data_IF_049770520433
#
_entry.id   IF_049770520433
#
_cell.length_a   1.000
_cell.length_b   1.000
_cell.length_c   1.000
_cell.angle_alpha   90.00
_cell.angle_beta   90.00
_cell.angle_gamma   90.00
#
_symmetry.space_group_name_H-M   'P 1'
#
loop_
_entity.id
_entity.type
_entity.pdbx_description
1 polymer ?
#
# COMPACT_ATOMS: atom_id res chain seq x y z
N UNK A 1 -23.29 13.79 29.79
CA UNK A 1 -23.11 14.02 29.01
C UNK A 1 -21.70 14.33 28.40
N UNK A 2 -20.72 14.89 29.11
CA UNK A 2 -19.44 14.62 29.60
C UNK A 2 -18.50 13.27 29.83
N UNK A 3 -19.25 12.36 30.31
CA UNK A 3 -18.41 11.53 30.76
C UNK A 3 -17.85 10.53 29.45
N UNK A 4 -18.21 10.55 28.29
CA UNK A 4 -18.00 9.58 27.42
C UNK A 4 -17.00 9.71 26.53
N UNK A 5 -16.68 11.14 26.29
CA UNK A 5 -15.40 11.17 25.46
C UNK A 5 -14.14 11.26 26.23
N UNK A 6 -13.97 11.44 27.50
CA UNK A 6 -12.96 11.90 28.55
C UNK A 6 -12.82 10.08 28.65
N UNK A 7 -13.70 9.23 28.80
CA UNK A 7 -13.21 8.06 28.95
C UNK A 7 -12.77 7.21 27.55
N UNK A 8 -13.67 7.48 26.46
CA UNK A 8 -13.02 7.49 24.95
C UNK A 8 -11.74 7.73 24.69
N UNK A 9 -11.01 8.87 25.31
CA UNK A 9 -9.64 9.41 25.06
C UNK A 9 -8.84 8.62 25.88
N UNK A 10 -9.48 8.41 26.96
CA UNK A 10 -8.47 7.41 27.90
C UNK A 10 -8.21 6.04 27.29
N UNK A 11 -9.17 5.48 26.76
CA UNK A 11 -9.59 4.37 25.86
C UNK A 11 -7.97 4.38 24.40
N UNK A 12 -8.15 5.20 23.90
CA UNK A 12 -7.45 6.02 22.68
C UNK A 12 -6.45 5.82 23.28
N UNK A 13 -5.88 6.78 24.15
CA UNK A 13 -4.60 6.73 24.51
C UNK A 13 -3.98 5.67 24.96
N UNK A 14 -4.49 4.57 26.37
CA UNK A 14 -4.36 3.11 25.98
C UNK A 14 -3.98 2.37 24.74
N UNK A 15 -4.76 2.27 23.90
CA UNK A 15 -4.84 1.25 22.62
C UNK A 15 -3.71 1.77 22.00
N UNK A 16 -3.19 3.36 21.83
CA UNK A 16 -2.50 4.29 21.12
C UNK A 16 -0.98 3.41 21.57
N UNK A 17 -0.91 3.79 23.14
CA UNK A 17 0.73 3.13 23.59
C UNK A 17 0.87 1.57 23.23
N UNK A 18 -0.21 0.79 23.26
CA UNK A 18 -0.15 -0.48 22.96
C UNK A 18 -0.24 -0.72 21.64
N UNK A 19 -0.34 -0.01 20.34
CA UNK A 19 -0.53 -0.39 19.01
C UNK A 19 -0.06 -1.49 18.38
N UNK A 20 1.14 -2.04 18.90
CA UNK A 20 1.93 -3.06 18.49
C UNK A 20 1.53 -4.32 18.99
N UNK A 21 0.75 -4.51 20.06
CA UNK A 21 0.36 -5.53 20.61
C UNK A 21 -0.69 -5.96 19.61
N UNK A 22 -0.62 -7.30 19.48
CA UNK A 22 -1.66 -8.53 19.03
C UNK A 22 -3.47 -8.28 19.34
N UNK A 23 -3.38 -8.39 21.08
CA UNK A 23 -4.56 -8.01 21.61
C UNK A 23 -5.39 -7.04 20.73
N UNK A 24 -4.45 -5.52 20.46
CA UNK A 24 -5.16 -4.06 20.34
C UNK A 24 -5.78 -4.10 18.93
N UNK A 25 -4.98 -5.08 18.08
CA UNK A 25 -5.24 -5.00 16.95
C UNK A 25 -6.27 -5.95 16.67
N UNK A 26 -6.40 -7.00 17.35
CA UNK A 26 -7.99 -7.87 17.85
C UNK A 26 -9.15 -7.14 18.05
N UNK A 27 -8.97 -6.26 19.22
CA UNK A 27 -10.00 -5.62 19.83
C UNK A 27 -10.21 -4.75 18.37
N UNK A 28 -9.28 -3.65 17.66
CA UNK A 28 -9.53 -2.83 16.98
C UNK A 28 -10.23 -3.42 15.76
N UNK A 29 -10.20 -4.59 15.32
CA UNK A 29 -11.23 -5.26 14.21
C UNK A 29 -12.36 -6.24 14.38
N UNK A 30 -12.41 -5.78 16.24
CA UNK A 30 -13.50 -6.19 16.25
C UNK A 30 -15.08 -5.64 15.65
N UNK A 31 -16.03 -6.47 15.06
CA UNK A 31 -17.29 -6.16 14.22
C UNK A 31 -18.09 -5.18 14.93
N UNK A 32 -18.10 -5.21 16.32
CA UNK A 32 -18.89 -4.22 17.48
C UNK A 32 -18.39 -2.64 17.18
N UNK A 33 -17.20 -3.17 16.95
CA UNK A 33 -16.90 -1.62 17.14
C UNK A 33 -17.31 -0.81 15.76
N UNK A 34 -17.77 0.52 15.82
CA UNK A 34 -18.40 1.28 15.14
C UNK A 34 -17.47 1.83 14.35
N UNK A 35 -17.71 1.95 12.86
CA UNK A 35 -16.47 3.42 12.04
C UNK A 35 -16.10 4.38 12.61
N UNK A 36 -17.13 5.06 13.32
CA UNK A 36 -16.91 6.67 13.47
C UNK A 36 -15.99 6.53 14.51
N UNK A 37 -16.33 5.37 15.85
CA UNK A 37 -15.34 5.21 17.19
C UNK A 37 -13.50 4.99 16.51
N UNK A 38 -13.23 4.39 15.37
CA UNK A 38 -11.95 3.83 14.48
C UNK A 38 -11.63 5.18 14.13
N UNK A 39 -12.61 6.15 13.13
CA UNK A 39 -12.08 7.33 12.71
C UNK A 39 -11.34 8.80 13.57
N UNK A 40 -12.12 8.22 15.18
CA UNK A 40 -11.87 8.88 15.97
C UNK A 40 -10.20 8.53 16.95
N UNK A 41 -10.04 6.93 16.87
CA UNK A 41 -9.08 6.81 17.23
C UNK A 41 -7.97 7.27 16.20
N UNK A 42 -8.13 7.39 15.01
CA UNK A 42 -7.27 7.40 14.18
C UNK A 42 -6.77 8.77 13.86
N UNK A 43 -7.98 9.67 13.91
CA UNK A 43 -7.37 11.27 14.33
C UNK A 43 -6.88 11.35 15.74
N UNK A 44 -7.12 10.86 16.62
CA UNK A 44 -6.22 10.67 18.15
C UNK A 44 -4.80 10.62 17.92
N UNK A 45 -4.45 9.43 17.43
CA UNK A 45 -2.88 9.44 17.26
C UNK A 45 -2.55 10.30 16.37
N UNK A 46 -3.07 10.49 15.46
CA UNK A 46 -2.30 11.41 14.17
C UNK A 46 -2.33 12.71 14.94
N UNK A 47 -2.76 13.29 16.11
CA UNK A 47 -3.26 14.56 16.67
C UNK A 47 -1.72 14.28 17.49
N UNK A 48 -1.44 13.35 18.44
CA UNK A 48 -0.40 13.12 19.04
C UNK A 48 1.09 13.18 18.91
N UNK A 49 0.99 12.37 17.59
CA UNK A 49 2.36 12.33 16.69
C UNK A 49 2.17 13.80 15.32
N UNK A 50 1.32 14.46 15.60
CA UNK A 50 1.54 15.57 15.30
C UNK A 50 2.18 16.68 16.00
N UNK A 51 1.50 16.30 17.32
CA UNK A 51 2.92 17.59 17.99
C UNK A 51 4.17 17.13 18.21
N UNK A 52 4.58 15.94 18.10
CA UNK A 52 6.00 15.40 17.96
C UNK A 52 6.77 16.60 16.99
N UNK A 53 7.82 16.86 17.36
CA UNK A 53 8.82 17.63 15.56
C UNK A 53 8.98 16.56 14.87
N UNK A 54 8.66 16.31 13.87
CA UNK A 54 9.37 15.37 12.80
C UNK A 54 7.87 14.34 12.53
N UNK A 55 6.84 14.50 11.97
CA UNK A 55 6.07 14.33 11.77
C UNK A 55 5.93 13.97 10.27
N UNK A 56 5.48 12.87 9.92
CA UNK A 56 5.54 11.87 8.63
C UNK A 56 4.32 11.24 8.37
N UNK A 57 3.14 11.83 7.92
CA UNK A 57 1.95 11.41 7.65
C UNK A 57 1.63 10.14 6.98
N UNK A 58 2.68 10.17 5.82
CA UNK A 58 2.63 8.56 5.15
C UNK A 58 2.68 7.42 5.99
N UNK A 59 4.57 7.40 6.73
CA UNK A 59 4.75 6.76 7.49
C UNK A 59 3.33 6.73 8.66
N UNK A 60 2.65 7.40 9.45
CA UNK A 60 1.51 7.40 10.24
C UNK A 60 0.78 6.60 9.88
N UNK A 61 0.57 7.02 8.39
CA UNK A 61 -0.95 6.27 7.80
C UNK A 61 -0.63 4.50 7.08
N UNK A 62 0.69 4.40 6.89
CA UNK A 62 1.21 3.16 7.00
C UNK A 62 0.98 2.43 8.18
N UNK A 63 1.42 3.02 9.48
CA UNK A 63 1.34 2.25 10.79
C UNK A 63 -0.08 1.66 10.74
N UNK A 64 -1.14 3.11 10.60
CA UNK A 64 -2.86 2.65 10.69
C UNK A 64 -2.99 1.39 9.87
N UNK A 65 -2.78 1.70 9.11
CA UNK A 65 -2.58 0.59 8.01
C UNK A 65 -2.95 -0.82 8.35
N UNK A 66 -1.50 -0.90 9.64
CA UNK A 66 -0.45 -2.60 9.44
C UNK A 66 -1.66 -2.70 11.30
N UNK A 67 -2.79 -1.98 11.79
CA UNK A 67 -3.48 -2.33 12.75
C UNK A 67 -5.08 -2.74 12.34
N UNK A 68 -5.35 -2.37 11.44
CA UNK A 68 -6.19 -2.94 10.47
C UNK A 68 -7.21 -3.69 9.16
N UNK A 69 -7.41 -5.16 9.51
CA UNK A 69 -7.82 -5.98 8.33
C UNK A 69 -8.41 -5.56 7.72
N UNK A 70 -8.98 -6.01 6.43
CA UNK A 70 -9.39 -5.93 4.94
C UNK A 70 -10.70 -5.31 5.01
N UNK A 71 -11.94 -5.92 6.38
CA UNK A 71 -13.11 -5.88 6.41
C UNK A 71 -13.30 -4.58 7.00
N UNK A 72 -12.49 -4.34 8.37
CA UNK A 72 -12.14 -2.79 8.78
C UNK A 72 -11.83 -1.88 8.64
N UNK A 73 -11.10 -2.17 7.18
CA UNK A 73 -10.70 -1.04 6.47
C UNK A 73 -11.70 -0.75 5.35
N UNK A 74 -12.61 -1.83 5.07
CA UNK A 74 -13.86 -1.56 4.25
C UNK A 74 -15.09 -0.86 5.06
N UNK A 75 -14.86 -1.38 5.94
CA UNK A 75 -16.03 -0.57 6.85
C UNK A 75 -15.42 1.01 7.29
N UNK A 76 -15.10 1.12 7.32
CA UNK A 76 -14.19 3.04 7.91
C UNK A 76 -14.28 3.82 6.19
N UNK A 77 -13.66 3.40 5.35
CA UNK A 77 -14.36 3.37 3.71
C UNK A 77 -15.38 3.64 3.81
N UNK A 78 -16.76 3.24 3.81
CA UNK A 78 -18.27 3.30 3.81
C UNK A 78 -18.69 4.18 4.83
N UNK A 79 -17.84 5.07 5.02
CA UNK A 79 -18.57 6.46 6.05
C UNK A 79 -18.09 7.48 5.16
N UNK A 80 -17.93 7.42 3.63
CA UNK A 80 -18.69 8.43 2.86
C UNK A 80 -17.43 10.16 2.94
N UNK A 81 -18.56 10.70 3.75
CA UNK A 81 -18.50 12.24 3.62
C UNK A 81 -16.78 12.76 4.77
N UNK A 82 -16.22 11.77 5.42
CA UNK A 82 -15.29 11.94 6.22
C UNK A 82 -14.45 11.27 5.01
N UNK A 83 -14.46 10.47 4.60
CA UNK A 83 -13.72 10.00 3.90
C UNK A 83 -12.88 10.31 2.91
N UNK A 84 -13.71 11.31 1.88
CA UNK A 84 -13.58 11.98 0.72
C UNK A 84 -12.86 13.32 1.22
N UNK A 85 -12.92 13.95 2.78
CA UNK A 85 -11.64 15.11 3.15
C UNK A 85 -10.28 14.38 3.18
N UNK A 86 -9.93 12.99 3.47
CA UNK A 86 -8.81 12.58 3.82
C UNK A 86 -8.22 11.56 2.46
N UNK A 87 -7.72 12.21 1.40
CA UNK A 87 -7.24 10.99 0.10
C UNK A 87 -5.91 10.49 0.70
N UNK A 88 -5.59 10.99 1.75
CA UNK A 88 -4.26 10.08 1.87
C UNK A 88 -5.00 8.83 3.04
N UNK A 89 -5.43 8.97 3.57
CA UNK A 89 -6.31 7.96 4.50
C UNK A 89 -6.86 6.97 4.03
N UNK A 90 -7.98 7.39 3.17
CA UNK A 90 -8.47 7.08 1.60
C UNK A 90 -7.72 5.45 1.21
N UNK A 91 -6.58 6.31 0.47
CA UNK A 91 -5.37 5.02 -0.15
C UNK A 91 -5.09 4.09 0.66
N UNK A 92 -4.83 4.28 1.68
CA UNK A 92 -3.80 3.59 2.49
C UNK A 92 -4.86 2.59 3.19
N UNK A 93 -6.55 2.92 3.33
CA UNK A 93 -7.33 1.78 3.13
C UNK A 93 -7.68 1.03 2.45
N UNK A 94 -7.23 1.71 1.27
CA UNK A 94 -7.61 0.63 0.12
C UNK A 94 -6.56 -0.21 -0.34
N UNK A 95 -5.37 0.36 -0.10
CA UNK A 95 -4.42 -0.80 -0.21
C UNK A 95 -4.70 -1.80 0.84
N UNK A 96 -4.97 -1.71 1.66
CA UNK A 96 -5.72 -3.04 2.51
C UNK A 96 -6.29 -4.21 2.56
N UNK A 97 -7.31 -3.40 1.63
CA UNK A 97 -8.24 -4.21 0.65
C UNK A 97 -7.92 -5.71 -0.04
N UNK A 98 -8.42 -6.67 0.14
CA UNK A 98 -8.53 -8.20 -0.14
C UNK A 98 -9.57 -8.38 -1.84
N UNK A 99 -9.28 -9.13 -2.33
CA UNK A 99 -9.83 -9.19 -3.53
C UNK A 99 -11.43 -9.16 -3.04
N UNK A 100 -11.95 -10.10 -1.79
CA UNK A 100 -13.27 -9.99 -1.56
C UNK A 100 -14.33 -8.64 -1.26
N UNK A 101 -13.21 -7.81 -0.47
CA UNK A 101 -13.42 -6.25 -0.08
C UNK A 101 -13.66 -5.56 -1.18
N UNK A 102 -12.41 -5.54 -2.17
CA UNK A 102 -12.84 -5.04 -3.45
C UNK A 102 -13.88 -4.74 -4.14
N UNK A 103 -14.66 -6.32 -4.10
CA UNK A 103 -15.92 -6.01 -4.96
C UNK A 103 -17.01 -5.45 -3.91
N UNK A 104 -16.90 -5.78 -2.88
CA UNK A 104 -17.72 -5.30 -2.10
C UNK A 104 -17.92 -3.59 -1.80
N UNK A 105 -16.65 -2.89 -2.09
CA UNK A 105 -16.25 -1.87 -1.85
C UNK A 105 -16.50 -1.34 -3.18
N UNK A 106 -16.24 -2.26 -4.73
CA UNK A 106 -17.30 -1.55 -5.85
C UNK A 106 -19.17 -1.38 -5.58
N UNK A 107 -19.02 -2.91 -5.36
CA UNK A 107 -20.77 -2.79 -5.06
C UNK A 107 -21.29 -1.06 -4.04
N UNK A 108 -20.71 -0.77 -3.17
CA UNK A 108 -21.00 0.08 -2.48
C UNK A 108 -20.64 1.60 -3.26
N UNK A 109 -19.69 1.88 -4.18
CA UNK A 109 -19.31 3.14 -5.15
C UNK A 109 -21.00 2.79 -6.18
N UNK A 110 -21.31 1.94 -6.61
CA UNK A 110 -22.71 1.94 -7.46
C UNK A 110 -23.75 2.00 -6.95
N UNK A 111 -24.33 1.57 -5.67
CA UNK A 111 -25.54 1.95 -5.04
C UNK A 111 -25.47 3.50 -4.42
N UNK A 112 -23.78 4.26 -4.42
CA UNK A 112 -23.70 5.68 -4.55
C UNK A 112 -23.92 6.32 -5.58
N UNK A 113 -24.18 6.02 -6.59
CA UNK A 113 -24.18 6.25 -7.85
C UNK A 113 -22.56 6.96 -8.34
N UNK A 114 -21.47 6.68 -7.54
CA UNK A 114 -19.99 6.77 -7.47
C UNK A 114 -19.81 6.16 -8.95
N UNK A 115 -19.10 6.91 -9.54
CA UNK A 115 -18.34 6.17 -10.75
C UNK A 115 -16.79 5.84 -10.50
N UNK A 116 -15.93 4.77 -11.23
CA UNK A 116 -15.00 4.63 -11.34
C UNK A 116 -14.29 5.81 -11.75
N UNK A 117 -14.30 7.20 -12.03
CA UNK A 117 -14.08 8.29 -11.89
C UNK A 117 -13.44 9.01 -10.79
N UNK A 118 -13.97 8.76 -9.63
CA UNK A 118 -14.43 8.82 -8.05
C UNK A 118 -13.09 8.59 -7.78
N UNK A 119 -12.89 6.81 -7.97
CA UNK A 119 -11.41 6.39 -7.34
C UNK A 119 -10.38 7.17 -8.22
N UNK A 120 -10.81 7.49 -9.37
CA UNK A 120 -9.48 7.82 -9.99
C UNK A 120 -8.81 9.47 -9.37
N UNK A 121 -10.28 10.40 -8.98
CA UNK A 121 -10.27 11.52 -8.78
C UNK A 121 -9.32 11.65 -6.98
N UNK A 122 -9.56 10.44 -6.85
CA UNK A 122 -9.00 10.01 -5.32
C UNK A 122 -7.08 10.37 -5.33
N UNK A 123 -6.52 10.11 -6.43
CA UNK A 123 -5.23 10.05 -7.08
C UNK A 123 -4.79 11.28 -7.43
N UNK A 124 -5.93 12.48 -7.87
CA UNK A 124 -5.89 13.31 -8.28
C UNK A 124 -4.74 14.21 -7.65
N UNK A 125 -4.87 14.23 -5.83
CA UNK A 125 -4.15 15.41 -5.17
C UNK A 125 -3.37 15.43 -4.84
N UNK A 126 -2.86 13.48 -4.82
CA UNK A 126 -1.31 13.05 -4.01
C UNK A 126 -0.06 13.21 -5.43
N UNK A 127 1.07 13.23 -4.61
CA UNK A 127 2.04 13.41 -5.17
C UNK A 127 2.60 12.05 -6.23
N UNK A 128 3.03 12.15 -6.89
CA UNK A 128 3.24 10.91 -8.17
C UNK A 128 4.24 9.64 -7.19
N UNK A 129 5.24 10.45 -6.49
CA UNK A 129 6.13 9.55 -5.04
C UNK A 129 5.11 8.22 -4.55
N UNK A 130 4.37 9.31 -4.00
CA UNK A 130 3.53 8.80 -3.18
C UNK A 130 2.10 7.71 -3.31
N UNK A 131 1.72 7.98 -4.17
CA UNK A 131 1.01 6.83 -5.53
C UNK A 131 2.07 5.84 -5.56
N UNK A 132 3.21 5.97 -6.15
CA UNK A 132 3.83 4.83 -6.83
C UNK A 132 4.48 4.13 -5.43
N UNK A 133 4.61 4.77 -3.99
CA UNK A 133 5.24 4.09 -2.83
C UNK A 133 3.96 3.21 -2.47
N UNK A 134 2.95 3.83 -2.57
CA UNK A 134 1.56 2.86 -1.99
C UNK A 134 1.10 1.53 -3.19
N UNK A 135 1.30 2.27 -4.59
CA UNK A 135 1.32 0.84 -5.03
C UNK A 135 2.28 -0.39 -5.46
N UNK A 136 3.60 0.42 -5.08
CA UNK A 136 4.77 -0.98 -5.19
C UNK A 136 4.10 -1.56 -3.46
N UNK A 137 3.80 -1.24 -2.29
CA UNK A 137 3.36 -1.63 -1.15
C UNK A 137 2.36 -2.07 -1.18
N UNK A 138 1.24 -2.14 -2.50
CA UNK A 138 -0.55 -2.96 -2.42
C UNK A 138 -0.20 -3.32 -4.38
N UNK A 139 0.31 -4.87 -3.99
CA UNK A 139 -0.17 -5.48 -5.85
C UNK A 139 -1.41 -5.33 -5.63
N UNK A 140 -2.44 -5.86 -4.97
CA UNK A 140 -3.92 -5.50 -5.45
C UNK A 140 -4.74 -3.94 -6.09
N UNK A 141 -4.28 -3.30 -5.54
CA UNK A 141 -5.11 -1.98 -6.07
C UNK A 141 -4.26 -2.05 -7.15
N UNK A 142 -2.83 -2.36 -7.29
CA UNK A 142 -2.31 -1.53 -8.34
C UNK A 142 -3.04 -2.72 -9.35
N UNK A 143 -3.23 -3.87 -9.28
CA UNK A 143 -3.89 -4.63 -10.38
C UNK A 143 -5.91 -3.85 -10.55
N UNK A 144 -6.00 -3.89 -9.79
CA UNK A 144 -7.43 -2.88 -9.84
C UNK A 144 -7.48 -1.90 -10.57
N UNK A 145 -6.69 -1.03 -10.10
CA UNK A 145 -6.41 0.76 -10.59
C UNK A 145 -5.83 -0.17 -12.70
N UNK A 146 -4.95 -1.10 -12.66
CA UNK A 146 -4.42 -1.15 -13.84
C UNK A 146 -5.81 -2.12 -14.79
N UNK A 147 -6.80 -2.40 -14.23
CA UNK A 147 -7.66 -3.27 -14.85
C UNK A 147 -9.00 -2.02 -15.59
N UNK A 148 -9.09 -1.06 -14.60
CA UNK A 148 -10.17 0.09 -14.46
C UNK A 148 -9.33 0.81 -15.40
N UNK A 149 -7.97 1.25 -15.63
CA UNK A 149 -7.99 1.74 -16.79
C UNK A 149 -8.02 1.24 -17.93
N UNK A 150 -7.96 0.19 -18.11
CA UNK A 150 -7.67 -0.61 -19.25
C UNK A 150 -9.70 -0.80 -19.84
N UNK A 151 -10.19 -1.05 -18.52
CA UNK A 151 -11.58 -1.42 -19.00
C UNK A 151 -12.43 0.06 -19.19
N UNK A 152 -11.68 1.47 -19.08
CA UNK A 152 -12.00 2.34 -19.07
C UNK A 152 -12.37 3.21 -20.25
N UNK A 153 -12.67 2.63 -21.52
CA UNK A 153 -12.78 2.89 -22.90
C UNK A 153 -14.55 3.64 -22.72
N UNK A 154 -14.48 4.56 -22.14
CA UNK A 154 -15.72 5.45 -22.25
C UNK A 154 -15.58 6.42 -23.35
N UNK A 155 -16.43 6.55 -23.61
CA UNK A 155 -16.43 7.35 -25.24
C UNK A 155 -15.95 9.06 -24.76
N UNK A 156 -14.79 9.40 -25.12
CA UNK A 156 -14.04 10.26 -25.12
C UNK A 156 -14.38 11.66 -24.86
N UNK A 157 -16.36 11.50 -25.02
CA UNK A 157 -16.92 13.05 -25.09
C UNK A 157 -17.33 13.91 -24.20
N UNK A 158 -16.99 12.95 -23.06
CA UNK A 158 -17.73 14.10 -21.38
C UNK A 158 -16.68 14.05 -20.40
N UNK A 159 -15.46 13.71 -21.06
CA UNK A 159 -14.41 14.01 -19.34
C UNK A 159 -13.40 15.14 -19.56
N UNK A 160 -13.66 16.01 -18.50
CA UNK A 160 -12.55 17.59 -18.55
C UNK A 160 -11.03 17.34 -18.79
N UNK A 161 -10.53 18.40 -19.55
CA UNK A 161 -9.08 18.66 -19.17
C UNK A 161 -8.64 17.97 -18.42
N UNK A 162 -8.55 18.20 -17.16
CA UNK A 162 -7.60 18.08 -15.84
C UNK A 162 -8.44 16.30 -15.61
N UNK A 163 -9.36 15.56 -15.63
CA UNK A 163 -8.86 14.56 -15.62
C UNK A 163 -8.55 13.05 -16.59
N UNK A 164 -8.07 13.88 -18.20
CA UNK A 164 -7.39 13.40 -18.75
C UNK A 164 -6.28 13.57 -18.79
N UNK A 165 -5.66 14.35 -17.64
CA UNK A 165 -4.43 14.97 -17.13
C UNK A 165 -3.85 13.92 -16.70
N UNK A 166 -4.56 13.97 -15.10
CA UNK A 166 -4.93 12.89 -14.07
C UNK A 166 -4.53 11.32 -14.62
N UNK A 167 -5.62 10.87 -15.67
CA UNK A 167 -5.81 10.17 -16.28
C UNK A 167 -3.89 9.27 -17.02
N UNK A 168 -3.70 10.43 -17.61
CA UNK A 168 -2.42 10.03 -18.04
C UNK A 168 -1.57 9.81 -17.14
N UNK A 169 -1.35 10.83 -16.40
CA UNK A 169 -0.44 10.71 -14.68
C UNK A 169 -0.05 8.78 -14.38
N UNK A 170 -1.58 9.14 -13.90
CA UNK A 170 -1.65 7.86 -13.64
C UNK A 170 -1.24 6.33 -14.42
N UNK A 171 -1.10 6.99 -15.82
CA UNK A 171 -0.51 5.33 -16.47
C UNK A 171 0.53 5.68 -16.68
N UNK A 172 1.12 6.66 -16.61
CA UNK A 172 2.71 6.65 -16.34
C UNK A 172 3.57 6.22 -15.07
N UNK A 173 2.49 6.08 -14.48
CA UNK A 173 3.00 5.29 -12.78
C UNK A 173 2.69 4.05 -12.97
N UNK A 174 1.41 3.66 -13.34
CA UNK A 174 1.28 2.43 -13.26
C UNK A 174 1.77 1.56 -14.78
N UNK A 175 2.65 2.16 -15.35
CA UNK A 175 3.48 2.32 -16.59
C UNK A 175 4.84 1.43 -16.16
N UNK A 176 5.27 2.48 -15.19
CA UNK A 176 6.43 1.96 -14.32
C UNK A 176 7.03 1.39 -13.38
N UNK A 177 5.62 0.87 -12.88
CA UNK A 177 5.55 -0.64 -12.12
C UNK A 177 5.29 -1.63 -12.71
N UNK A 178 4.78 -1.99 -13.95
CA UNK A 178 4.22 -2.43 -14.51
C UNK A 178 6.16 -3.47 -15.01
N UNK A 179 7.10 -2.54 -15.49
CA UNK A 179 7.86 -3.39 -15.67
C UNK A 179 8.47 -4.40 -14.15
N UNK A 180 8.15 -3.83 -13.02
CA UNK A 180 8.31 -4.81 -11.89
C UNK A 180 7.62 -6.13 -12.01
N UNK A 181 6.43 -6.19 -12.47
CA UNK A 181 5.30 -7.21 -13.04
C UNK A 181 6.08 -8.34 -14.07
N UNK A 182 6.46 -7.73 -15.02
CA UNK A 182 6.96 -8.43 -16.01
C UNK A 182 8.30 -9.05 -15.52
N UNK A 183 9.32 -8.19 -14.68
CA UNK A 183 10.80 -9.00 -14.17
C UNK A 183 9.70 -10.09 -13.08
N UNK A 184 9.12 -9.80 -12.53
CA UNK A 184 8.31 -11.08 -11.80
C UNK A 184 8.26 -12.57 -12.54
N UNK A 185 7.35 -12.63 -13.73
CA UNK A 185 7.04 -13.17 -14.11
C UNK A 185 7.80 -14.06 -14.96
N UNK A 186 8.80 -13.07 -15.61
CA UNK A 186 10.25 -13.65 -16.20
C UNK A 186 11.26 -14.44 -15.12
N UNK A 187 11.01 -13.80 -13.60
CA UNK A 187 11.71 -14.95 -13.20
C UNK A 187 10.86 -15.97 -12.08
N UNK A 188 9.64 -16.34 -12.39
CA UNK A 188 8.53 -17.59 -12.55
C UNK A 188 8.67 -18.22 -13.74
N UNK A 189 8.91 -17.94 -14.70
CA UNK A 189 9.50 -18.67 -16.14
C UNK A 189 10.54 -19.00 -15.83
N UNK A 190 11.53 -18.69 -15.71
CA UNK A 190 13.28 -19.42 -15.57
C UNK A 190 13.28 -20.34 -14.20
N UNK A 191 12.51 -20.23 -13.16
CA UNK A 191 12.60 -20.56 -11.69
C UNK A 191 11.46 -20.69 -10.87
N UNK A 192 11.54 -21.77 -10.62
CA UNK A 192 10.44 -23.10 -9.91
C UNK A 192 10.53 -22.14 -8.65
N UNK A 193 9.79 -21.50 -8.35
CA UNK A 193 10.03 -20.49 -6.74
C UNK A 193 9.03 -21.01 -5.52
N UNK A 194 8.41 -22.14 -6.23
CA UNK A 194 7.51 -22.88 -5.48
C UNK A 194 8.53 -23.69 -4.55
N UNK A 195 9.17 -24.31 -5.34
CA UNK A 195 10.82 -25.28 -5.03
C UNK A 195 11.90 -24.32 -4.51
N UNK A 196 11.62 -23.19 -4.31
CA UNK A 196 13.13 -22.32 -3.97
C UNK A 196 12.70 -21.98 -2.48
N UNK A 197 11.46 -22.05 -2.66
CA UNK A 197 10.89 -21.74 -0.92
C UNK A 197 10.81 -22.57 -0.13
N UNK A 198 11.07 -23.78 -0.42
CA UNK A 198 11.28 -25.10 0.30
C UNK A 198 12.39 -25.37 0.78
N UNK A 199 13.86 -24.88 0.03
CA UNK A 199 14.72 -25.07 0.15
C UNK A 199 15.79 -24.08 0.94
N UNK A 200 16.92 -24.62 1.91
CA UNK A 200 17.56 -23.75 2.69
C UNK A 200 18.33 -22.80 1.87
N UNK A 201 18.49 -21.34 2.33
CA UNK A 201 19.21 -20.51 1.81
C UNK A 201 20.03 -20.74 0.47
N UNK A 202 21.16 -21.57 1.42
CA UNK A 202 22.32 -22.30 0.66
C UNK A 202 22.19 -23.27 -0.53
N UNK A 203 20.73 -23.88 -0.70
CA UNK A 203 20.57 -24.89 -1.50
C UNK A 203 19.54 -23.87 -2.91
N UNK A 204 18.91 -22.75 -2.59
CA UNK A 204 18.75 -22.19 -3.30
C UNK A 204 19.51 -21.73 -4.66
N UNK A 205 18.83 -21.39 -5.62
CA UNK A 205 19.75 -20.94 -7.19
C UNK A 205 19.89 -19.64 -6.70
N UNK A 206 21.80 -18.80 -7.18
CA UNK A 206 21.83 -17.46 -6.65
C UNK A 206 22.16 -16.63 -7.64
N UNK A 207 21.58 -17.60 -8.95
CA UNK A 207 21.56 -16.66 -10.17
C UNK A 207 20.23 -16.02 -10.19
N UNK A 208 19.38 -16.45 -9.40
CA UNK A 208 18.39 -15.50 -9.23
C UNK A 208 18.28 -14.37 -8.08
N UNK A 209 19.09 -14.28 -7.52
CA UNK A 209 19.24 -12.98 -6.60
C UNK A 209 20.18 -12.15 -7.79
N UNK A 210 21.31 -12.89 -8.36
CA UNK A 210 22.47 -12.21 -9.39
C UNK A 210 20.98 -11.16 -10.46
N UNK A 211 20.36 -11.87 -10.48
CA UNK A 211 19.35 -11.27 -11.50
C UNK A 211 18.72 -9.72 -10.70
N UNK A 212 17.92 -10.42 -9.74
CA UNK A 212 17.36 -8.88 -8.67
C UNK A 212 18.51 -7.94 -8.48
N UNK A 213 20.05 -8.37 -8.07
CA UNK A 213 20.84 -7.56 -7.69
C UNK A 213 21.09 -6.28 -9.32
N UNK A 214 21.19 -7.08 -10.36
CA UNK A 214 21.35 -6.65 -11.63
C UNK A 214 20.24 -5.80 -12.01
N UNK A 215 18.81 -6.01 -11.60
CA UNK A 215 17.91 -5.32 -11.71
C UNK A 215 17.77 -4.03 -11.11
N UNK A 216 17.70 -4.27 -9.56
CA UNK A 216 18.15 -2.86 -8.24
C UNK A 216 19.25 -1.90 -8.63
N UNK A 217 20.24 -2.14 -9.74
CA UNK A 217 21.11 -1.40 -9.84
C UNK A 217 20.85 -0.16 -10.56
N UNK A 218 19.78 -0.58 -11.70
CA UNK A 218 19.13 0.36 -12.45
C UNK A 218 18.39 1.47 -12.19
N UNK A 219 18.00 1.70 -10.72
CA UNK A 219 17.21 1.66 -10.04
C UNK A 219 17.54 3.25 -9.21
N UNK A 220 16.96 4.30 -8.64
CA UNK A 220 17.59 5.12 -7.74
C UNK A 220 17.77 4.50 -6.34
N UNK A 221 18.69 4.63 -5.81
CA UNK A 221 18.73 3.76 -4.10
C UNK A 221 17.76 4.26 -2.87
N UNK A 222 16.56 5.43 -2.94
CA UNK A 222 15.43 5.63 -2.40
C UNK A 222 14.11 5.25 -3.33
N UNK A 223 14.50 4.01 -4.03
CA UNK A 223 13.15 3.51 -4.73
C UNK A 223 13.35 1.86 -4.18
N UNK A 224 14.93 1.41 -4.13
CA UNK A 224 14.86 0.01 -4.34
C UNK A 224 14.50 -1.01 -3.41
N UNK A 225 14.34 0.01 -1.59
CA UNK A 225 13.26 -1.09 -0.87
C UNK A 225 11.77 -1.30 -1.30
N UNK A 226 11.31 0.17 -1.74
CA UNK A 226 9.94 -0.02 -1.98
C UNK A 226 9.30 -1.39 -3.03
N UNK A 227 10.72 -1.18 -4.56
CA UNK A 227 10.32 -2.26 -4.93
C UNK A 227 10.86 -4.15 -4.40
N UNK A 228 11.92 -3.94 -3.82
CA UNK A 228 12.02 -5.42 -3.33
C UNK A 228 10.98 -5.63 -2.52
N UNK A 229 10.23 -4.48 -1.79
CA UNK A 229 8.51 -5.09 -0.87
C UNK A 229 7.78 -5.57 -2.30
N UNK A 230 7.89 -5.00 -3.12
CA UNK A 230 6.60 -5.60 -4.60
C UNK A 230 7.16 -6.35 -5.11
N UNK A 231 8.27 -6.82 -5.46
CA UNK A 231 8.85 -8.48 -5.71
C UNK A 231 8.56 -9.39 -4.72
N UNK A 232 8.60 -9.46 -3.45
CA UNK A 232 8.11 -10.38 -2.36
C UNK A 232 7.03 -10.44 -2.47
N UNK A 233 6.34 -9.19 -2.55
CA UNK A 233 5.06 -9.96 -2.66
C UNK A 233 4.32 -10.51 -3.79
N UNK A 234 5.11 -10.15 -5.10
CA UNK A 234 4.48 -10.77 -5.94
C UNK A 234 5.09 -12.44 -6.28
N UNK A 235 5.67 -12.79 -4.72
CA UNK A 235 6.15 -14.34 -4.84
C UNK A 235 7.47 -14.47 -5.43
N UNK A 236 8.38 -13.45 -5.55
CA UNK A 236 9.47 -13.59 -5.86
C UNK A 236 10.10 -14.04 -4.47
N UNK A 237 10.91 -15.00 -4.39
CA UNK A 237 11.56 -15.69 -2.71
C UNK A 237 12.78 -15.13 -2.24
N UNK A 238 12.24 -13.93 -1.55
CA UNK A 238 13.35 -13.01 -0.85
C UNK A 238 12.65 -13.06 0.45
N UNK A 239 13.55 -13.62 1.56
CA UNK A 239 13.55 -13.94 2.68
C UNK A 239 14.80 -12.76 3.63
N UNK A 240 14.45 -12.50 5.31
CA UNK A 240 15.08 -11.82 5.67
C UNK A 240 16.66 -11.98 5.43
N UNK A 241 17.18 -12.79 4.96
CA UNK A 241 18.56 -12.93 5.00
C UNK A 241 18.92 -12.63 3.75
N UNK A 242 18.41 -12.98 2.29
CA UNK A 242 18.74 -12.37 1.08
C UNK A 242 18.50 -11.00 0.93
N UNK A 243 16.84 -10.88 1.75
CA UNK A 243 16.96 -9.05 1.25
C UNK A 243 18.04 -8.49 2.20
N UNK A 244 18.58 -8.66 3.33
CA UNK A 244 19.99 -8.27 4.27
C UNK A 244 21.15 -7.94 3.12
N UNK A 245 21.00 -9.24 2.34
CA UNK A 245 22.52 -9.44 1.60
C UNK A 245 22.02 -8.98 0.31
N UNK A 246 20.88 -8.30 -0.07
CA UNK A 246 20.55 -7.78 -1.50
C UNK A 246 21.28 -6.23 -1.02
N UNK A 247 20.77 -5.50 0.12
CA UNK A 247 21.04 -4.33 0.49
C UNK A 247 22.16 -4.42 0.68
N UNK A 248 23.08 -5.35 1.46
CA UNK A 248 24.17 -4.71 1.64
C UNK A 248 25.49 -4.84 0.46
N UNK A 249 24.89 -5.56 -0.53
CA UNK A 249 25.61 -5.81 -1.73
C UNK A 249 25.77 -4.26 -2.90
N UNK A 250 24.07 -4.14 -2.80
CA UNK A 250 23.78 -2.85 -3.11
C UNK A 250 24.65 -1.29 -2.69
N UNK A 251 24.07 -1.40 -1.31
CA UNK A 251 25.10 -0.27 -0.31
C UNK A 251 26.61 -0.15 -1.32
N UNK A 252 27.30 -1.68 -1.31
CA UNK A 252 28.67 -1.60 -1.31
C UNK A 252 28.94 -1.08 -2.86
N UNK A 253 27.77 -2.18 -3.80
CA UNK A 253 28.23 -1.30 -4.88
C UNK A 253 28.30 0.21 -5.42
N UNK A 254 27.45 1.06 -4.79
CA UNK A 254 27.02 2.45 -4.72
C UNK A 254 28.30 3.14 -4.33
N UNK A 255 29.17 2.26 -3.49
CA UNK A 255 30.36 2.81 -2.02
C UNK A 255 32.00 2.66 -3.34
N UNK A 256 31.90 1.62 -3.92
CA UNK A 256 33.38 0.80 -4.19
C UNK A 256 33.20 0.55 -5.91
N UNK A 257 31.79 0.53 -6.73
CA UNK A 257 31.26 0.15 -8.01
C UNK A 257 31.46 -1.51 -8.04
N UNK A 258 31.48 -2.68 -6.57
CA UNK A 258 31.47 -4.12 -6.75
C UNK A 258 30.46 -4.67 -5.51
N UNK A 259 29.62 -5.37 -5.93
CA UNK A 259 28.97 -6.10 -4.96
C UNK A 259 29.47 -6.47 -3.93
N UNK A 260 30.97 -7.30 -4.10
CA UNK A 260 31.17 -7.44 -2.53
C UNK A 260 32.86 -7.11 -2.93
#
# INVERSE_FOLDING_TARGET
MLSDTEFCDLVFEYLWLLRTEDATKQFLNDPNITPELLMRFIYFGYGKQFLLDHFDSNAYFLQIRSMFDSAQSLRILSLGEEMDRDPTLKIHLLSNLDPQTWEAYFDLLEEKNMTMQTLLGIFSNLRENEIRKILLNSHTLYYYLRMMMVSGNQKTEEISEKEMENRKRLEVILSSIHVWETFCQELKDKYDLQKEINLTPKERNSKRMSLVLKELTKIPTAERNDVLVYLKGNGVVLDSWEETTVQSALLNFDRVGKYF
#
